data_IF_704076069412
#
_entry.id   IF_704076069412
#
_cell.length_a   1.000
_cell.length_b   1.000
_cell.length_c   1.000
_cell.angle_alpha   90.00
_cell.angle_beta   90.00
_cell.angle_gamma   90.00
#
_symmetry.space_group_name_H-M   'P 1'
#
loop_
_entity.id
_entity.type
_entity.pdbx_description
1 polymer ?
#
# COMPACT_ATOMS: atom_id res chain seq x y z
N UNK A 1 -6.78 -13.28 13.36
CA UNK A 1 -6.81 -15.11 13.62
C UNK A 1 -7.68 -15.59 13.59
N UNK A 2 -8.61 -16.02 12.73
CA UNK A 2 -10.06 -16.96 12.79
C UNK A 2 -10.75 -16.47 12.16
N UNK A 3 -11.13 -15.16 12.17
CA UNK A 3 -12.58 -14.46 12.33
C UNK A 3 -12.71 -14.72 10.66
N UNK A 4 -14.20 -14.37 10.30
CA UNK A 4 -14.47 -14.35 8.49
C UNK A 4 -13.96 -13.24 8.24
N UNK A 5 -13.45 -11.97 8.46
CA UNK A 5 -12.92 -10.70 7.95
C UNK A 5 -11.73 -11.57 7.82
N UNK A 6 -11.06 -12.44 8.88
CA UNK A 6 -9.47 -12.89 8.49
C UNK A 6 -9.30 -13.10 7.41
N UNK A 7 -10.04 -14.20 7.46
CA UNK A 7 -10.01 -15.12 6.28
C UNK A 7 -10.12 -14.39 5.04
N UNK A 8 -11.53 -13.26 5.24
CA UNK A 8 -10.95 -12.65 3.59
C UNK A 8 -10.20 -11.58 3.25
N UNK A 9 -9.90 -11.28 3.96
CA UNK A 9 -8.50 -10.38 3.91
C UNK A 9 -7.44 -10.96 3.55
N UNK A 10 -7.63 -12.33 4.43
CA UNK A 10 -6.35 -13.37 3.95
C UNK A 10 -6.51 -13.97 2.47
N UNK A 11 -7.35 -14.43 1.77
CA UNK A 11 -8.03 -14.60 0.39
C UNK A 11 -7.89 -13.61 -0.49
N UNK A 12 -8.41 -12.37 -0.27
CA UNK A 12 -7.98 -11.24 -0.99
C UNK A 12 -6.93 -11.34 -1.08
N UNK A 13 -6.07 -11.11 -0.03
CA UNK A 13 -4.81 -10.92 -0.12
C UNK A 13 -3.67 -11.74 -0.48
N UNK A 14 -4.19 -13.23 -0.87
CA UNK A 14 -3.30 -14.02 -1.69
C UNK A 14 -4.09 -13.64 -3.45
N UNK A 15 -5.42 -13.73 -3.49
CA UNK A 15 -5.80 -13.40 -5.09
C UNK A 15 -4.50 -12.22 -5.44
N UNK A 16 -4.65 -11.01 -4.44
CA UNK A 16 -3.87 -10.12 -5.04
C UNK A 16 -2.42 -10.61 -5.69
N UNK A 17 -1.97 -10.70 -4.22
CA UNK A 17 -0.50 -11.94 -4.64
C UNK A 17 -0.37 -12.48 -5.66
N UNK A 18 -1.15 -13.07 -6.05
CA UNK A 18 -1.06 -14.12 -7.26
C UNK A 18 -1.38 -13.37 -8.88
N UNK A 19 -1.50 -12.24 -8.62
CA UNK A 19 -2.49 -10.91 -9.76
C UNK A 19 -0.71 -10.80 -10.06
N UNK A 20 -0.61 -10.76 -11.10
CA UNK A 20 0.35 -9.96 -11.91
C UNK A 20 0.44 -8.83 -11.78
N UNK A 21 1.72 -7.74 -11.50
CA UNK A 21 1.51 -6.27 -10.77
C UNK A 21 0.57 -5.23 -12.34
N UNK A 22 1.37 -5.61 -13.39
CA UNK A 22 0.70 -5.01 -14.77
C UNK A 22 -0.87 -5.50 -14.77
N UNK A 23 -1.39 -6.45 -14.43
CA UNK A 23 -2.43 -6.70 -14.67
C UNK A 23 -3.09 -6.09 -14.10
N UNK A 24 -2.97 -6.17 -12.56
CA UNK A 24 -3.95 -5.35 -11.81
C UNK A 24 -4.32 -3.67 -11.93
N UNK A 25 -2.84 -3.33 -12.93
CA UNK A 25 -2.54 -1.82 -13.03
C UNK A 25 -3.90 -1.88 -14.46
N UNK A 26 -3.94 -2.88 -15.32
CA UNK A 26 -4.83 -2.54 -16.43
C UNK A 26 -5.99 -2.98 -16.16
N UNK A 27 -6.33 -3.40 -15.34
CA UNK A 27 -7.81 -3.70 -14.79
C UNK A 27 -8.38 -2.44 -13.76
N UNK A 28 -7.10 -1.91 -13.10
CA UNK A 28 -7.95 -0.63 -12.30
C UNK A 28 -7.66 0.66 -13.54
N UNK A 29 -6.99 0.73 -14.38
CA UNK A 29 -7.39 1.37 -15.50
C UNK A 29 -8.85 1.04 -16.18
N UNK A 30 -8.83 0.00 -16.54
CA UNK A 30 -10.51 -0.71 -17.08
C UNK A 30 -11.38 -0.10 -16.32
N UNK A 31 -11.41 -0.50 -14.77
CA UNK A 31 -12.82 -0.20 -14.20
C UNK A 31 -12.58 1.58 -13.78
N UNK A 32 -11.60 2.02 -13.69
CA UNK A 32 -11.91 3.63 -12.78
C UNK A 32 -11.91 4.48 -14.39
N UNK A 33 -11.26 4.12 -15.22
CA UNK A 33 -11.17 4.86 -16.05
C UNK A 33 -12.25 4.87 -17.49
N UNK A 34 -12.18 3.51 -17.88
CA UNK A 34 -13.17 3.55 -19.05
C UNK A 34 -14.39 3.05 -18.60
N UNK A 35 -14.52 1.78 -17.60
CA UNK A 35 -16.18 1.47 -17.27
C UNK A 35 -16.60 2.86 -16.49
N UNK A 36 -15.93 3.26 -15.07
CA UNK A 36 -16.30 4.27 -14.69
C UNK A 36 -16.18 6.04 -14.54
N UNK A 37 -15.64 6.21 -15.69
CA UNK A 37 -14.92 7.26 -15.94
C UNK A 37 -14.52 8.35 -15.12
N UNK A 38 -14.09 7.88 -13.89
CA UNK A 38 -14.00 8.87 -12.50
C UNK A 38 -12.52 9.66 -12.74
N UNK A 39 -11.64 8.70 -13.81
CA UNK A 39 -10.47 9.15 -13.66
C UNK A 39 -9.71 8.95 -14.81
N UNK A 40 -8.81 10.12 -15.41
CA UNK A 40 -8.46 10.31 -16.67
C UNK A 40 -7.42 9.04 -16.99
N UNK A 41 -7.81 8.62 -18.58
CA UNK A 41 -7.31 7.17 -19.07
C UNK A 41 -5.84 7.44 -19.48
N UNK A 42 -5.21 8.37 -19.67
CA UNK A 42 -3.98 8.76 -19.54
C UNK A 42 -3.93 10.56 -20.32
N UNK A 43 -1.97 11.15 -19.90
CA UNK A 43 -1.63 12.78 -19.93
C UNK A 43 -1.03 13.04 -18.53
N UNK A 44 -0.81 13.86 -18.09
CA UNK A 44 -0.07 14.32 -17.65
C UNK A 44 -1.35 15.75 -17.01
N UNK A 45 -2.08 16.04 -17.62
CA UNK A 45 -2.89 17.27 -17.42
C UNK A 45 -3.73 17.48 -18.70
N UNK A 46 -5.06 17.83 -18.38
CA UNK A 46 -6.39 17.81 -19.64
C UNK A 46 -5.63 19.10 -20.78
N UNK A 47 -5.70 18.20 -21.84
CA UNK A 47 -5.13 19.17 -23.03
C UNK A 47 -5.75 20.15 -22.99
N UNK A 48 -5.56 21.35 -23.05
CA UNK A 48 -6.49 22.81 -23.80
C UNK A 48 -7.47 23.03 -22.93
N UNK A 49 -6.99 22.71 -21.37
CA UNK A 49 -7.79 22.98 -19.98
C UNK A 49 -7.64 24.94 -19.74
N UNK A 50 -6.23 25.43 -20.75
CA UNK A 50 -5.51 26.62 -20.28
C UNK A 50 -5.41 26.94 -18.39
N UNK A 51 -5.61 26.17 -17.88
CA UNK A 51 -5.58 25.62 -15.93
C UNK A 51 -3.88 26.05 -15.92
N UNK A 52 -4.07 27.03 -14.77
CA UNK A 52 -2.76 27.89 -14.08
C UNK A 52 -2.86 27.89 -12.73
N UNK A 53 -1.89 27.75 -12.09
CA UNK A 53 -1.26 27.71 -10.80
C UNK A 53 -2.20 26.45 -9.85
N UNK A 54 -2.93 26.60 -8.75
CA UNK A 54 -3.63 25.79 -7.95
C UNK A 54 -4.52 24.36 -9.02
N UNK A 55 -4.94 25.20 -10.00
CA UNK A 55 -6.08 24.68 -10.54
C UNK A 55 -5.03 23.54 -11.63
N UNK A 56 -4.34 23.47 -11.92
CA UNK A 56 -3.02 23.08 -12.83
C UNK A 56 -2.71 21.97 -12.09
N UNK A 57 -1.91 22.32 -10.52
CA UNK A 57 -1.83 21.35 -9.74
C UNK A 57 -2.76 20.38 -9.52
N UNK A 58 -4.08 20.54 -9.23
CA UNK A 58 -5.03 19.62 -9.06
C UNK A 58 -5.41 18.80 -10.09
N UNK A 59 -5.29 19.14 -11.28
CA UNK A 59 -5.69 18.66 -12.57
C UNK A 59 -4.15 17.62 -12.63
N UNK A 60 -2.85 17.86 -12.46
CA UNK A 60 -1.87 17.04 -12.35
C UNK A 60 -2.33 15.87 -11.24
N UNK A 61 -2.30 15.80 -10.43
CA UNK A 61 -2.70 15.36 -8.96
C UNK A 61 -4.14 14.20 -9.24
N UNK A 62 -4.59 14.71 -9.77
CA UNK A 62 -6.04 13.54 -10.50
C UNK A 62 -5.62 12.59 -11.58
N UNK A 63 -4.46 12.75 -12.23
CA UNK A 63 -3.98 12.46 -13.77
C UNK A 63 -2.79 11.34 -13.17
N UNK A 64 -2.19 11.81 -11.83
CA UNK A 64 -1.05 10.97 -11.28
C UNK A 64 -1.90 9.76 -10.61
N UNK A 65 -3.26 9.66 -10.35
CA UNK A 65 -3.84 8.87 -9.30
C UNK A 65 -4.27 7.48 -9.86
N UNK A 66 -4.51 7.50 -11.10
CA UNK A 66 -4.14 6.27 -11.58
C UNK A 66 -2.75 5.25 -11.58
N UNK A 67 -1.51 6.14 -12.23
CA UNK A 67 -0.32 5.52 -12.62
C UNK A 67 0.55 5.00 -11.20
N UNK A 68 0.43 6.25 -10.20
CA UNK A 68 1.06 6.24 -9.01
C UNK A 68 0.21 4.94 -8.13
N UNK A 69 -1.30 4.49 -8.21
CA UNK A 69 -1.84 3.92 -7.69
C UNK A 69 -1.58 2.37 -8.09
N UNK A 70 -1.59 2.14 -9.72
CA UNK A 70 -0.94 0.80 -10.28
C UNK A 70 0.28 0.65 -9.74
N UNK A 71 1.38 1.51 -9.60
CA UNK A 71 2.76 1.08 -9.37
C UNK A 71 2.67 0.89 -7.74
N UNK A 72 1.64 1.87 -6.93
CA UNK A 72 1.65 0.97 -5.74
C UNK A 72 1.73 0.03 -4.86
N UNK A 73 0.05 -0.66 -5.94
CA UNK A 73 -0.35 -1.94 -5.39
C UNK A 73 1.08 -2.87 -5.24
N UNK A 74 1.66 -2.78 -6.03
CA UNK A 74 2.96 -3.98 -6.58
C UNK A 74 3.79 -3.79 -5.14
N UNK A 75 3.81 -2.77 -4.73
CA UNK A 75 4.57 -2.50 -3.47
C UNK A 75 3.52 -2.66 -2.11
N UNK A 76 2.45 -2.44 -1.89
CA UNK A 76 1.63 -2.80 -1.10
C UNK A 76 1.34 -4.01 -0.80
N UNK A 77 1.22 -5.05 -2.16
CA UNK A 77 1.32 -6.01 -1.91
C UNK A 77 2.67 -6.96 -0.96
N UNK A 78 3.77 -6.60 -1.54
CA UNK A 78 4.91 -6.60 -0.35
C UNK A 78 4.87 -6.32 0.72
N UNK A 79 4.68 -5.45 1.00
CA UNK A 79 3.82 -4.60 2.51
C UNK A 79 3.08 -4.97 3.48
N UNK A 80 2.50 -5.67 2.91
CA UNK A 80 1.29 -6.46 3.42
C UNK A 80 1.67 -7.80 3.67
N UNK A 81 2.28 -8.61 2.68
CA UNK A 81 2.66 -9.79 3.37
C UNK A 81 4.10 -9.66 4.25
N UNK A 82 4.90 -8.72 4.34
CA UNK A 82 5.89 -8.63 5.45
C UNK A 82 5.20 -8.15 6.74
N UNK A 83 4.17 -7.05 6.87
CA UNK A 83 3.21 -7.01 7.94
C UNK A 83 2.77 -8.25 8.39
N UNK A 84 2.13 -9.03 7.63
CA UNK A 84 1.64 -10.09 8.17
C UNK A 84 2.56 -11.41 8.61
N UNK A 85 3.70 -11.06 7.94
CA UNK A 85 4.76 -12.39 8.94
C UNK A 85 5.23 -11.61 10.25
N UNK A 86 5.51 -10.52 10.32
CA UNK A 86 5.72 -9.87 11.62
C UNK A 86 4.84 -9.59 12.39
N UNK A 87 3.73 -9.71 12.40
CA UNK A 87 2.27 -9.50 13.06
C UNK A 87 2.61 -10.87 13.62
N UNK A 88 2.76 -12.60 12.70
CA UNK A 88 1.89 -13.22 13.28
C UNK A 88 3.32 -13.55 14.43
N UNK A 89 4.71 -13.53 14.15
CA UNK A 89 5.80 -13.86 14.79
C UNK A 89 6.05 -13.18 16.04
N UNK A 90 5.54 -11.30 15.85
CA UNK A 90 5.18 -10.39 17.02
C UNK A 90 3.98 -11.25 18.33
N UNK A 91 3.21 -11.84 17.55
CA UNK A 91 1.90 -12.58 17.96
C UNK A 91 2.59 -13.27 19.01
N UNK A 92 3.33 -14.70 18.71
CA UNK A 92 3.83 -15.67 19.43
C UNK A 92 5.32 -14.80 20.58
N UNK A 93 5.32 -13.77 20.96
CA UNK A 93 6.31 -13.63 22.11
C UNK A 93 5.35 -13.31 23.20
N UNK A 94 5.86 -13.51 24.40
CA UNK A 94 5.84 -13.67 25.76
C UNK A 94 5.22 -12.30 26.44
N UNK A 95 5.24 -11.49 25.62
CA UNK A 95 4.65 -9.81 26.57
C UNK A 95 3.16 -9.94 25.59
N UNK A 96 2.68 -10.86 24.74
CA UNK A 96 1.27 -10.90 24.66
C UNK A 96 0.64 -12.01 25.61
N UNK A 97 1.08 -12.84 26.06
CA UNK A 97 0.50 -13.60 27.36
C UNK A 97 0.70 -13.05 28.13
N UNK A 98 1.55 -12.10 28.56
CA UNK A 98 1.52 -11.57 29.43
C UNK A 98 0.64 -10.17 29.75
N UNK A 99 0.25 -9.47 28.75
CA UNK A 99 -0.62 -8.78 28.31
C UNK A 99 -2.01 -9.34 28.30
N UNK A 100 -2.81 -10.36 27.90
CA UNK A 100 -3.64 -11.40 28.12
C UNK A 100 -4.01 -11.45 29.87
N UNK A 101 -2.98 -11.79 30.49
CA UNK A 101 -2.93 -11.92 31.85
C UNK A 101 -3.36 -10.75 32.71
N UNK A 102 -3.07 -9.61 31.98
CA UNK A 102 -3.27 -8.66 32.59
C UNK A 102 -4.58 -8.01 32.04
N UNK A 103 -5.41 -8.82 31.39
CA UNK A 103 -6.79 -8.41 31.16
C UNK A 103 -7.07 -7.52 29.46
N UNK A 104 -5.70 -7.17 29.29
CA UNK A 104 -5.70 -6.51 28.10
C UNK A 104 -6.98 -6.49 26.89
N UNK A 105 -7.36 -6.07 26.45
CA UNK A 105 -8.38 -5.99 24.68
C UNK A 105 -7.61 -6.78 24.01
N UNK A 106 -8.65 -7.89 23.47
CA UNK A 106 -7.09 -8.16 22.31
C UNK A 106 -7.35 -7.09 20.27
N UNK A 107 -7.70 -6.16 20.57
CA UNK A 107 -8.22 -4.71 19.55
C UNK A 107 -6.52 -4.05 20.62
N UNK A 108 -6.66 -3.82 22.10
CA UNK A 108 -5.39 -2.85 22.41
C UNK A 108 -4.19 -3.85 21.90
N UNK A 109 -4.05 -5.14 22.23
CA UNK A 109 -3.21 -6.14 22.09
C UNK A 109 -2.54 -6.17 20.49
N UNK A 110 -3.24 -6.30 19.90
CA UNK A 110 -2.82 -6.07 18.69
C UNK A 110 -2.40 -4.54 17.81
N UNK A 111 -3.09 -3.53 17.99
CA UNK A 111 -3.18 -2.30 17.72
C UNK A 111 -1.59 -1.64 18.60
N UNK A 112 -1.46 -2.03 20.03
CA UNK A 112 -0.62 -0.76 19.96
C UNK A 112 0.65 -1.78 20.35
N UNK A 113 0.77 -2.97 20.42
CA UNK A 113 1.77 -3.80 20.36
C UNK A 113 2.65 -4.51 19.14
N UNK A 114 1.58 -5.14 19.31
CA UNK A 114 1.68 -6.37 17.84
C UNK A 114 2.33 -5.55 16.49
N UNK A 115 1.22 -4.48 16.37
CA UNK A 115 1.74 -3.89 15.20
C UNK A 115 2.75 -2.88 14.98
N UNK A 116 3.20 -2.61 16.60
CA UNK A 116 4.18 -2.03 16.28
C UNK A 116 5.39 -2.03 16.26
N UNK A 117 5.40 -3.44 16.83
CA UNK A 117 6.79 -4.36 16.81
C UNK A 117 6.28 -5.02 15.58
N UNK A 118 5.41 -5.67 14.72
CA UNK A 118 5.55 -5.75 13.30
C UNK A 118 6.18 -4.51 12.11
N UNK A 119 5.96 -4.03 12.45
CA UNK A 119 6.21 -2.18 11.64
C UNK A 119 7.82 -2.21 11.20
N UNK A 120 8.43 -2.20 12.27
CA UNK A 120 9.85 -2.52 12.76
C UNK A 120 10.70 -2.72 10.93
N UNK A 121 10.75 -4.28 10.27
CA UNK A 121 10.87 -4.43 9.16
C UNK A 121 10.41 -3.42 8.22
N UNK A 122 9.67 -2.85 7.87
CA UNK A 122 8.79 -1.86 6.95
C UNK A 122 9.48 -0.64 6.71
N UNK A 123 9.89 0.00 8.18
CA UNK A 123 10.38 1.46 8.05
C UNK A 123 11.94 0.92 7.71
N UNK A 124 12.71 -0.04 7.94
CA UNK A 124 13.82 -0.07 7.34
C UNK A 124 13.62 -0.26 5.79
N UNK A 125 12.87 -1.31 5.31
CA UNK A 125 12.26 -1.14 3.83
C UNK A 125 12.28 0.04 3.16
N UNK A 126 11.21 0.81 3.47
CA UNK A 126 10.63 2.30 3.12
C UNK A 126 12.56 3.05 3.01
N UNK A 127 12.33 3.41 4.02
CA UNK A 127 14.24 3.94 4.49
C UNK A 127 14.99 3.74 3.02
N UNK A 128 15.03 2.26 2.61
CA UNK A 128 16.02 2.20 1.69
C UNK A 128 15.87 2.36 0.27
N UNK A 129 14.66 2.32 0.03
CA UNK A 129 13.55 2.74 -1.30
C UNK A 129 13.49 4.15 -1.60
N UNK A 130 13.50 4.96 -0.74
CA UNK A 130 12.95 6.06 -0.22
C UNK A 130 14.52 6.64 -0.93
N UNK A 131 15.54 6.02 -0.23
CA UNK A 131 17.36 6.34 -0.69
C UNK A 131 17.37 5.88 -1.83
N UNK A 132 17.24 5.13 -2.39
CA UNK A 132 16.83 4.35 -3.68
C UNK A 132 16.68 4.97 -5.10
N UNK A 133 15.23 5.99 -4.66
CA UNK A 133 14.44 6.68 -5.15
C UNK A 133 15.76 8.13 -5.76
N UNK A 134 15.86 8.29 -4.33
CA UNK A 134 16.46 9.94 -4.63
C UNK A 134 18.17 9.35 -5.30
N UNK A 135 18.60 8.26 -4.67
CA UNK A 135 20.10 7.83 -5.27
C UNK A 135 19.59 7.97 -6.94
N UNK A 136 18.78 7.21 -7.28
CA UNK A 136 18.96 6.18 -8.65
C UNK A 136 18.51 7.54 -9.82
N UNK A 137 17.95 8.96 -9.42
CA UNK A 137 17.64 9.95 -9.88
C UNK A 137 19.22 11.16 -10.32
N UNK A 138 20.37 10.89 -9.95
CA UNK A 138 21.14 10.87 -9.88
C UNK A 138 22.90 10.32 -10.87
N UNK A 139 21.82 8.90 -10.76
CA UNK A 139 22.78 7.92 -11.74
C UNK A 139 21.69 8.28 -13.11
N UNK A 140 20.02 8.12 -13.53
CA UNK A 140 19.84 8.56 -14.30
C UNK A 140 20.21 9.74 -15.22
N UNK A 141 20.63 11.25 -14.44
CA UNK A 141 21.30 12.23 -14.76
C UNK A 141 22.10 12.25 -14.85
N UNK A 142 22.94 11.22 -14.62
CA UNK A 142 24.71 11.69 -15.14
C UNK A 142 24.75 10.87 -16.37
#
# INVERSE_FOLDING_TARGET
>A
PGSFRDRFLSVASLALYAVPGFWLGLVLIVIFAVDLRWLPIGGIETLASDRTGLDRAADIAIHLVLPVSALGFIYLALYLRMMRAGMAEAWRQDFVLAARARGLSRRRIVLAHVARNALLPLVTMLGLQSAQMLGGSVVIES
#
